data_IF_011356657231
#
_entry.id   IF_011356657231
#
_cell.length_a   1.000
_cell.length_b   1.000
_cell.length_c   1.000
_cell.angle_alpha   90.00
_cell.angle_beta   90.00
_cell.angle_gamma   90.00
#
_symmetry.space_group_name_H-M   'P 1'
#
loop_
_entity.id
_entity.type
_entity.pdbx_description
1 polymer ?
#
# COMPACT_ATOMS: atom_id res chain seq x y z
N UNK A 1 1.92 -16.92 17.26
CA UNK A 1 1.75 -15.59 16.81
C UNK A 1 0.42 -15.96 15.53
N UNK A 2 -0.07 -15.55 15.13
CA UNK A 2 -1.13 -15.00 13.57
C UNK A 2 -0.54 -13.95 12.85
N UNK A 3 -0.14 -14.73 11.85
CA UNK A 3 0.68 -13.47 10.59
C UNK A 3 -0.54 -14.02 9.24
N UNK A 4 -0.44 -12.16 8.57
CA UNK A 4 -1.88 -12.24 7.61
C UNK A 4 -0.96 -10.87 7.18
N UNK A 5 -1.08 -10.70 5.22
CA UNK A 5 -0.76 -9.78 4.47
C UNK A 5 -2.13 -9.00 4.14
N UNK A 6 -1.97 -7.86 3.77
CA UNK A 6 -2.99 -6.73 3.16
C UNK A 6 -2.61 -5.81 2.12
N UNK A 7 -3.00 -4.91 1.75
CA UNK A 7 -2.41 -4.12 1.16
C UNK A 7 -3.04 -2.49 1.44
N UNK A 8 -1.53 -2.00 2.15
CA UNK A 8 -1.70 -1.00 2.56
C UNK A 8 -2.06 0.58 1.22
N UNK A 9 -2.92 0.80 0.92
CA UNK A 9 -3.62 1.68 -0.40
C UNK A 9 -2.77 3.02 0.20
N UNK A 10 -2.06 3.72 -0.92
CA UNK A 10 -1.38 4.93 -0.88
C UNK A 10 -2.43 6.24 -1.28
N UNK A 11 -2.21 7.07 -0.71
CA UNK A 11 -2.90 8.45 -1.09
C UNK A 11 -3.03 8.88 -2.30
N UNK A 12 -2.95 8.33 -3.25
CA UNK A 12 -2.92 8.42 -4.68
C UNK A 12 -3.93 8.37 -5.23
N UNK A 13 -4.01 9.47 -6.87
CA UNK A 13 -5.38 9.50 -7.64
C UNK A 13 -5.51 7.98 -8.26
N UNK A 14 -7.06 7.50 -8.77
CA UNK A 14 -6.84 6.49 -9.51
C UNK A 14 -5.78 6.41 -10.48
N UNK A 15 -4.89 5.57 -10.74
CA UNK A 15 -4.41 5.67 -11.92
C UNK A 15 -5.09 5.10 -13.30
N UNK A 16 -4.50 6.46 -14.33
CA UNK A 16 -4.90 6.41 -15.97
C UNK A 16 -3.98 7.14 -16.15
N UNK A 17 -3.23 6.05 -17.55
CA UNK A 17 -2.05 6.77 -17.88
C UNK A 17 -2.69 8.14 -18.77
N UNK A 18 -3.44 8.81 -19.04
CA UNK A 18 -3.97 10.18 -19.12
C UNK A 18 -3.90 11.11 -18.01
N UNK A 19 -3.57 10.86 -17.17
CA UNK A 19 -3.16 11.84 -15.93
C UNK A 19 -1.74 11.90 -15.66
N UNK A 20 -1.25 10.57 -15.86
CA UNK A 20 0.10 10.01 -16.01
C UNK A 20 1.06 11.17 -16.63
N UNK A 21 0.76 11.14 -17.74
CA UNK A 21 0.83 12.15 -19.27
C UNK A 21 0.71 13.35 -18.97
N UNK A 22 -0.10 13.80 -18.00
CA UNK A 22 -0.57 14.84 -18.00
C UNK A 22 0.34 15.85 -16.83
N UNK A 23 0.77 14.84 -15.88
CA UNK A 23 1.38 15.29 -14.48
C UNK A 23 2.74 15.17 -14.93
N UNK A 24 3.27 14.25 -15.99
CA UNK A 24 4.73 13.94 -16.38
C UNK A 24 5.09 15.04 -17.49
N UNK A 25 4.42 15.88 -18.26
CA UNK A 25 4.16 17.41 -18.80
C UNK A 25 4.33 18.39 -17.96
N UNK A 26 3.71 18.30 -16.60
CA UNK A 26 3.49 19.54 -15.91
C UNK A 26 5.55 19.60 -15.18
N UNK A 27 5.41 18.81 -14.73
CA UNK A 27 6.61 18.32 -14.48
C UNK A 27 8.03 18.64 -14.85
N UNK A 28 8.21 18.28 -16.44
CA UNK A 28 8.89 18.65 -17.72
C UNK A 28 9.19 20.50 -18.01
N UNK A 29 7.53 20.32 -17.94
CA UNK A 29 7.67 22.29 -18.18
C UNK A 29 7.90 23.38 -16.91
N UNK A 30 7.71 22.44 -15.59
CA UNK A 30 8.24 23.35 -14.68
C UNK A 30 9.90 23.50 -14.49
N UNK A 31 10.42 21.93 -14.85
CA UNK A 31 12.03 21.85 -14.51
C UNK A 31 12.69 22.49 -15.95
N UNK A 32 12.20 22.76 -16.97
CA UNK A 32 12.70 23.10 -18.25
C UNK A 32 12.65 24.80 -18.29
N UNK A 33 11.45 25.52 -17.34
CA UNK A 33 11.39 26.55 -16.87
C UNK A 33 12.30 26.89 -16.12
N UNK A 34 12.28 26.17 -14.62
CA UNK A 34 13.51 26.35 -13.62
C UNK A 34 15.00 26.63 -14.32
N UNK A 35 15.61 25.73 -15.87
CA UNK A 35 16.57 25.66 -15.76
C UNK A 35 16.85 26.70 -17.22
N UNK A 36 15.56 27.68 -17.44
CA UNK A 36 15.88 28.63 -18.80
C UNK A 36 15.87 27.58 -20.47
N UNK A 37 14.99 26.77 -20.74
CA UNK A 37 15.50 25.68 -21.44
C UNK A 37 14.08 25.99 -22.47
N UNK A 38 14.16 26.61 -23.57
CA UNK A 38 13.22 27.19 -24.18
C UNK A 38 12.08 25.85 -25.01
N UNK A 39 11.31 25.77 -24.44
CA UNK A 39 10.24 25.48 -24.75
C UNK A 39 9.53 25.86 -25.97
N UNK A 40 9.08 25.16 -27.10
CA UNK A 40 8.08 26.05 -28.47
C UNK A 40 6.71 26.01 -27.77
N UNK A 41 6.62 24.87 -26.97
CA UNK A 41 5.01 25.40 -26.53
C UNK A 41 5.05 24.23 -25.42
N UNK A 42 4.17 24.51 -23.73
CA UNK A 42 4.36 24.33 -22.58
C UNK A 42 2.80 23.62 -22.59
N UNK A 43 1.84 23.58 -23.95
CA UNK A 43 0.49 22.81 -23.74
C UNK A 43 -0.24 22.88 -22.36
N UNK A 44 -0.17 23.67 -21.86
CA UNK A 44 -0.86 23.88 -20.57
C UNK A 44 -2.41 23.64 -20.87
N UNK A 45 -3.10 24.83 -21.54
CA UNK A 45 -4.32 25.19 -21.43
C UNK A 45 -5.00 23.42 -22.60
N UNK A 46 -4.27 22.87 -23.67
CA UNK A 46 -4.75 22.24 -25.02
C UNK A 46 -4.44 20.92 -23.24
N UNK A 47 -3.54 20.43 -22.90
CA UNK A 47 -3.46 19.50 -22.55
C UNK A 47 -4.41 19.07 -21.46
N UNK A 48 -4.52 20.28 -20.35
CA UNK A 48 -5.38 20.28 -19.14
C UNK A 48 -7.40 19.70 -19.91
N UNK A 49 -7.38 20.57 -21.10
CA UNK A 49 -8.83 20.40 -21.85
C UNK A 49 -8.54 19.07 -22.32
N UNK A 50 -7.72 18.57 -23.09
CA UNK A 50 -7.77 16.89 -23.56
C UNK A 50 -7.65 16.03 -22.51
N UNK A 51 -7.36 15.94 -21.42
CA UNK A 51 -7.21 15.20 -20.05
C UNK A 51 -8.97 15.07 -19.90
N UNK A 52 -9.50 17.11 -19.69
CA UNK A 52 -10.46 16.69 -18.99
C UNK A 52 -11.95 16.01 -19.74
N UNK A 53 -11.73 16.24 -21.02
CA UNK A 53 -12.20 15.77 -22.20
C UNK A 53 -12.48 13.98 -22.22
N UNK A 54 -11.24 13.54 -21.86
CA UNK A 54 -10.60 12.27 -22.11
C UNK A 54 -11.67 11.39 -20.82
N UNK A 55 -11.42 12.26 -19.67
CA UNK A 55 -12.03 11.68 -18.35
C UNK A 55 -14.02 11.70 -18.44
N UNK A 56 -14.62 12.77 -19.13
CA UNK A 56 -15.70 13.10 -19.13
C UNK A 56 -16.56 11.93 -20.77
N UNK A 57 -15.44 11.61 -21.79
CA UNK A 57 -15.74 10.38 -22.37
C UNK A 57 -15.68 8.78 -22.02
N UNK A 58 -14.66 9.03 -20.95
CA UNK A 58 -14.35 7.35 -20.27
C UNK A 58 -15.84 7.54 -19.55
N UNK A 59 -16.34 8.58 -18.93
CA UNK A 59 -17.22 8.26 -17.76
C UNK A 59 -18.69 7.63 -18.53
N UNK A 60 -19.14 8.77 -19.45
CA UNK A 60 -19.35 8.35 -20.31
C UNK A 60 -20.05 7.14 -21.26
N UNK A 61 -18.77 6.07 -21.09
CA UNK A 61 -18.18 5.23 -22.35
C UNK A 61 -18.25 5.17 -23.53
N UNK A 62 -18.07 6.88 -23.68
CA UNK A 62 -17.95 7.00 -25.20
C UNK A 62 -16.18 6.52 -25.88
N UNK A 63 -15.87 5.66 -25.81
CA UNK A 63 -14.14 4.94 -25.75
C UNK A 63 -13.79 5.70 -27.10
N UNK A 64 -13.84 5.49 -28.32
CA UNK A 64 -13.35 5.84 -29.31
C UNK A 64 -13.37 7.14 -29.06
N UNK A 65 -14.08 8.23 -28.67
CA UNK A 65 -13.15 9.47 -28.17
C UNK A 65 -12.70 9.95 -27.21
N UNK A 66 -13.20 9.28 -26.15
CA UNK A 66 -11.85 9.27 -25.21
C UNK A 66 -10.49 8.79 -25.59
N UNK A 67 -10.21 7.51 -26.53
CA UNK A 67 -9.16 7.29 -27.10
C UNK A 67 -8.19 8.30 -28.03
N UNK A 68 -8.95 9.00 -28.51
CA UNK A 68 -8.51 10.62 -29.15
C UNK A 68 -8.20 11.34 -28.46
N UNK A 69 -8.48 11.73 -27.19
CA UNK A 69 -7.98 12.67 -26.16
C UNK A 69 -7.55 12.35 -24.96
N UNK A 70 -7.18 11.22 -25.28
CA UNK A 70 -6.25 9.89 -24.84
C UNK A 70 -4.68 10.55 -25.51
N UNK A 71 -4.97 10.07 -26.66
CA UNK A 71 -3.86 10.20 -27.60
C UNK A 71 -3.34 11.78 -27.83
N UNK A 72 -4.18 12.47 -27.80
CA UNK A 72 -3.58 14.15 -27.40
C UNK A 72 -3.05 14.24 -26.30
N UNK A 73 -3.22 13.81 -25.18
CA UNK A 73 -2.34 14.66 -24.21
C UNK A 73 -0.46 13.86 -24.10
N UNK A 74 -0.85 12.63 -24.76
CA UNK A 74 0.20 11.88 -24.83
C UNK A 74 1.11 12.34 -25.98
N UNK A 75 0.71 12.81 -27.01
CA UNK A 75 1.50 13.68 -27.85
C UNK A 75 1.45 15.12 -27.34
N UNK A 76 1.24 15.81 -26.94
CA UNK A 76 1.61 16.81 -26.09
C UNK A 76 3.07 16.97 -24.84
N UNK A 77 2.44 15.50 -24.33
CA UNK A 77 3.80 15.42 -23.25
C UNK A 77 5.39 14.59 -24.35
N UNK A 78 4.91 13.78 -25.38
CA UNK A 78 5.85 13.29 -26.22
C UNK A 78 6.61 14.66 -27.19
N UNK A 79 6.15 15.75 -27.09
CA UNK A 79 6.43 17.03 -27.89
C UNK A 79 7.30 18.26 -26.93
N UNK A 80 6.86 18.02 -25.58
CA UNK A 80 7.96 18.75 -24.66
C UNK A 80 9.16 17.57 -24.24
N UNK A 81 8.79 16.57 -24.23
CA UNK A 81 10.57 15.05 -24.40
C UNK A 81 10.86 16.02 -25.49
N UNK A 82 10.91 16.14 -26.76
CA UNK A 82 11.17 15.72 -27.62
C UNK A 82 12.35 17.39 -27.32
N UNK A 83 11.57 18.92 -27.29
CA UNK A 83 11.98 19.87 -27.34
C UNK A 83 13.38 19.62 -26.32
N UNK A 84 13.36 19.03 -24.90
CA UNK A 84 14.09 19.46 -24.17
C UNK A 84 15.18 18.29 -24.50
N UNK A 85 15.09 17.06 -25.14
CA UNK A 85 16.31 16.18 -25.90
C UNK A 85 17.08 17.28 -26.98
N UNK A 86 16.32 18.07 -27.99
CA UNK A 86 16.85 18.96 -28.51
C UNK A 86 17.88 20.34 -27.87
N UNK A 87 17.33 20.39 -26.75
CA UNK A 87 18.20 21.69 -26.16
C UNK A 87 19.51 20.90 -25.40
N UNK A 88 19.60 19.48 -25.05
CA UNK A 88 20.60 18.80 -24.92
C UNK A 88 21.37 18.72 -26.07
N UNK A 89 21.03 18.53 -26.97
CA UNK A 89 21.86 18.31 -28.46
C UNK A 89 22.24 19.51 -28.40
N UNK A 90 21.96 20.87 -28.56
CA UNK A 90 22.21 22.36 -28.76
C UNK A 90 23.40 22.55 -27.44
N UNK A 91 23.64 21.79 -26.46
CA UNK A 91 24.39 21.94 -25.45
C UNK A 91 23.85 22.49 -24.46
N UNK A 92 22.50 22.78 -24.31
CA UNK A 92 22.22 23.03 -22.91
C UNK A 92 22.70 21.86 -21.87
N UNK A 93 23.18 22.08 -20.97
CA UNK A 93 23.38 20.76 -19.54
C UNK A 93 22.10 20.57 -18.83
N UNK A 94 21.58 19.44 -18.91
CA UNK A 94 20.20 19.10 -17.96
C UNK A 94 20.74 18.82 -16.81
N UNK A 95 20.03 19.48 -15.65
CA UNK A 95 20.16 18.78 -13.84
C UNK A 95 20.09 17.46 -13.98
N UNK A 96 20.78 17.15 -13.02
CA UNK A 96 20.41 15.55 -12.11
C UNK A 96 18.85 15.29 -12.19
N UNK A 97 18.19 16.32 -11.84
CA UNK A 97 16.85 15.92 -11.15
C UNK A 97 15.77 15.93 -12.87
N UNK A 98 15.71 17.33 -13.68
CA UNK A 98 15.42 16.85 -15.53
C UNK A 98 15.35 15.89 -15.92
N UNK A 99 17.12 15.12 -15.97
CA UNK A 99 16.87 13.97 -16.55
C UNK A 99 16.80 12.71 -15.60
N UNK A 100 16.60 13.01 -14.74
CA UNK A 100 15.49 11.68 -13.57
C UNK A 100 13.80 12.12 -13.93
N UNK A 101 14.00 12.79 -14.12
CA UNK A 101 12.17 13.23 -14.59
C UNK A 101 12.02 12.75 -16.25
N UNK A 102 12.85 13.15 -16.91
CA UNK A 102 12.72 12.54 -18.45
C UNK A 102 13.01 10.95 -18.37
N UNK A 103 13.72 10.19 -17.54
CA UNK A 103 13.29 8.72 -17.51
C UNK A 103 12.59 8.47 -17.06
N UNK A 104 11.88 8.68 -15.77
CA UNK A 104 10.47 8.36 -15.40
C UNK A 104 9.31 8.75 -16.10
N UNK A 105 9.78 9.81 -17.25
CA UNK A 105 8.70 10.26 -18.30
C UNK A 105 8.66 9.41 -19.88
N UNK A 106 9.91 9.21 -19.61
CA UNK A 106 9.85 8.00 -20.82
C UNK A 106 9.35 6.61 -20.72
N UNK A 107 9.71 6.07 -19.44
CA UNK A 107 9.16 4.68 -18.88
C UNK A 107 7.37 4.91 -18.86
N UNK A 108 6.42 6.22 -18.88
CA UNK A 108 5.52 6.89 -18.29
C UNK A 108 5.39 6.58 -20.05
N UNK A 109 5.70 7.39 -21.06
CA UNK A 109 5.52 6.86 -22.25
C UNK A 109 5.21 6.16 -23.05
N UNK A 110 6.23 5.05 -22.55
CA UNK A 110 6.43 3.59 -23.10
C UNK A 110 4.97 2.59 -22.71
N UNK A 111 4.76 2.77 -21.25
CA UNK A 111 3.62 1.91 -20.98
C UNK A 111 2.15 2.65 -21.44
N UNK A 112 1.83 3.74 -22.00
CA UNK A 112 0.99 3.93 -22.99
C UNK A 112 0.55 3.63 -23.94
N UNK A 113 2.13 3.40 -24.98
CA UNK A 113 2.02 2.52 -26.18
C UNK A 113 2.37 1.00 -26.41
N UNK A 114 2.11 0.62 -25.00
CA UNK A 114 2.17 -0.93 -24.44
C UNK A 114 2.21 -1.24 -23.14
N UNK A 115 0.35 -1.69 -23.37
CA UNK A 115 -0.62 -2.16 -22.24
C UNK A 115 0.30 -3.24 -21.61
N UNK A 116 1.00 -3.88 -21.97
CA UNK A 116 1.91 -5.23 -21.41
C UNK A 116 2.93 -4.82 -21.22
N UNK A 117 3.54 -3.75 -21.21
CA UNK A 117 4.63 -3.58 -20.38
C UNK A 117 5.04 -3.88 -19.02
N UNK A 118 5.87 -4.71 -18.62
CA UNK A 118 6.54 -5.04 -17.32
C UNK A 118 6.33 -3.95 -16.16
N UNK A 119 7.21 -3.16 -16.47
CA UNK A 119 7.86 -2.23 -15.47
C UNK A 119 6.65 -1.04 -15.96
N UNK A 120 5.56 -1.13 -14.88
CA UNK A 120 4.47 0.23 -15.14
C UNK A 120 4.84 1.26 -13.68
N UNK A 121 4.71 2.78 -14.09
CA UNK A 121 4.61 3.98 -12.64
C UNK A 121 2.92 3.72 -12.98
N UNK A 122 2.16 3.96 -11.27
CA UNK A 122 1.03 4.03 -11.53
C UNK A 122 0.80 5.79 -10.99
N UNK A 123 1.62 6.08 -10.17
CA UNK A 123 1.50 7.76 -9.50
C UNK A 123 2.68 8.42 -9.91
N UNK A 124 2.89 9.48 -10.66
CA UNK A 124 3.75 10.38 -10.84
C UNK A 124 4.51 10.84 -9.66
N UNK A 125 4.00 11.30 -8.52
CA UNK A 125 4.23 11.77 -7.32
C UNK A 125 4.92 10.52 -6.45
N UNK A 126 4.61 9.21 -6.81
CA UNK A 126 4.73 8.17 -5.74
C UNK A 126 4.98 6.89 -6.81
N UNK A 127 6.04 7.02 -7.43
CA UNK A 127 6.82 5.78 -8.47
C UNK A 127 6.55 4.12 -7.81
N UNK A 128 6.46 4.62 -6.49
CA UNK A 128 6.90 3.23 -5.45
C UNK A 128 5.44 2.66 -5.30
N UNK A 129 4.27 3.35 -5.87
CA UNK A 129 3.26 2.51 -6.01
C UNK A 129 3.04 1.57 -6.94
N UNK A 130 2.73 0.19 -6.29
CA UNK A 130 2.31 -1.25 -7.15
C UNK A 130 0.90 -1.57 -6.94
N UNK A 131 0.14 -2.15 -8.06
CA UNK A 131 -0.97 -2.37 -8.53
C UNK A 131 -1.44 -4.00 -7.90
N UNK A 132 -2.03 -4.25 -7.34
CA UNK A 132 -2.19 -5.26 -6.35
C UNK A 132 -3.33 -5.85 -6.46
N UNK A 133 -3.57 -6.95 -7.47
CA UNK A 133 -4.56 -7.53 -7.54
C UNK A 133 -5.12 -8.05 -6.25
N UNK A 134 -6.63 -8.51 -5.80
CA UNK A 134 -7.09 -8.95 -4.93
C UNK A 134 -8.24 -10.00 -5.16
N UNK A 135 -8.32 -10.40 -6.31
CA UNK A 135 -9.45 -11.34 -6.56
C UNK A 135 -11.34 -10.80 -6.36
N UNK A 136 -11.37 -9.47 -5.57
CA UNK A 136 -12.67 -9.38 -5.19
C UNK A 136 -13.44 -8.66 -6.76
N UNK A 137 -14.47 -9.33 -6.24
CA UNK A 137 -15.96 -8.75 -7.64
C UNK A 137 -15.79 -7.24 -7.78
N UNK A 138 -15.75 -6.15 -6.17
CA UNK A 138 -15.69 -4.86 -6.09
C UNK A 138 -15.07 -3.88 -6.93
N UNK A 139 -13.51 -4.34 -5.69
CA UNK A 139 -12.65 -4.09 -6.34
C UNK A 139 -11.35 -4.65 -6.56
N UNK A 140 -11.31 -4.89 -7.75
CA UNK A 140 -10.03 -6.07 -8.29
C UNK A 140 -8.96 -5.31 -8.03
N UNK A 141 -8.33 -3.88 -8.16
CA UNK A 141 -7.25 -3.42 -7.93
C UNK A 141 -6.78 -2.76 -6.97
N UNK A 142 -5.98 -2.66 -5.94
CA UNK A 142 -5.12 -1.71 -5.24
C UNK A 142 -3.99 -1.32 -5.23
N UNK A 143 -3.82 0.36 -5.10
CA UNK A 143 -2.72 0.78 -5.42
C UNK A 143 -2.13 1.21 -4.12
N UNK A 144 -0.74 0.48 -4.21
CA UNK A 144 -0.23 0.93 -2.44
C UNK A 144 1.57 -0.33 -2.60
N UNK A 145 1.35 -0.62 -1.45
CA UNK A 145 2.60 -1.97 -0.79
C UNK A 145 1.62 -2.51 0.02
N UNK A 146 2.27 -3.97 -0.44
CA UNK A 146 1.63 -4.85 0.29
C UNK A 146 2.55 -4.80 1.95
N UNK A 147 1.36 -5.29 2.77
CA UNK A 147 2.08 -5.51 4.19
C UNK A 147 1.88 -6.71 4.40
N UNK A 148 2.55 -7.05 5.49
CA UNK A 148 2.44 -7.73 6.68
C UNK A 148 2.26 -7.87 8.10
N UNK A 149 1.04 -8.41 8.63
CA UNK A 149 0.83 -7.79 9.85
C UNK A 149 1.26 -9.34 10.98
N UNK A 150 1.71 -9.08 12.01
CA UNK A 150 2.18 -10.78 13.16
C UNK A 150 1.19 -9.51 14.08
N UNK A 151 0.20 -11.08 14.75
CA UNK A 151 -0.21 -10.54 15.85
C UNK A 151 0.08 -11.69 16.98
N UNK A 152 -0.11 -11.39 18.36
CA UNK A 152 0.19 -12.38 19.27
C UNK A 152 -1.78 -13.25 19.41
N UNK A 153 -1.25 -14.56 19.53
CA UNK A 153 -2.99 -15.37 19.66
C UNK A 153 -3.61 -15.37 20.97
N UNK A 154 -3.18 -14.56 22.07
CA UNK A 154 -3.57 -14.48 22.92
C UNK A 154 -4.43 -13.19 23.32
N UNK A 155 -3.34 -12.28 23.22
CA UNK A 155 -4.01 -10.76 23.36
C UNK A 155 -3.90 -9.77 22.75
N UNK A 156 -3.74 -10.74 20.95
CA UNK A 156 -4.24 -9.58 19.81
C UNK A 156 -3.74 -8.40 19.63
N UNK A 157 -2.10 -8.54 19.93
CA UNK A 157 -0.94 -7.37 19.87
C UNK A 157 -0.59 -7.94 18.74
N UNK A 158 -0.01 -6.19 18.15
CA UNK A 158 0.58 -6.49 16.83
C UNK A 158 2.04 -6.60 17.43
N UNK A 159 2.73 -7.62 17.05
CA UNK A 159 4.24 -7.58 17.54
C UNK A 159 5.26 -7.61 16.28
N UNK A 160 4.61 -7.38 14.91
CA UNK A 160 5.16 -7.13 13.63
C UNK A 160 4.25 -6.61 12.95
N UNK A 161 5.18 -5.55 11.98
CA UNK A 161 4.51 -4.62 11.05
C UNK A 161 5.55 -4.37 10.07
N UNK A 162 5.66 -5.18 7.88
CA UNK A 162 6.45 -5.24 7.58
C UNK A 162 5.86 -4.60 6.01
N UNK A 163 6.48 -3.74 5.74
CA UNK A 163 6.29 -3.48 4.31
C UNK A 163 6.91 -3.95 3.12
N UNK A 164 6.23 -4.55 2.43
CA UNK A 164 6.78 -5.72 1.30
C UNK A 164 6.98 -5.24 -0.60
N UNK A 165 7.53 -4.46 -0.87
CA UNK A 165 8.16 -4.30 -1.89
C UNK A 165 7.94 -5.48 -3.22
N UNK A 166 7.46 -5.22 -4.33
CA UNK A 166 7.82 -6.41 -5.35
C UNK A 166 6.76 -7.29 -5.59
N UNK A 167 5.77 -7.40 -4.37
CA UNK A 167 4.93 -8.23 -4.70
C UNK A 167 5.04 -9.45 -4.18
N UNK A 168 6.16 -9.99 -3.19
CA UNK A 168 6.27 -11.09 -3.13
C UNK A 168 5.35 -12.03 -2.89
N UNK A 169 5.49 -13.31 -2.81
CA UNK A 169 4.50 -14.33 -2.25
C UNK A 169 4.24 -14.41 -1.30
N UNK A 170 3.35 -14.18 -0.22
CA UNK A 170 2.87 -14.14 1.07
C UNK A 170 4.30 -14.86 2.08
N UNK A 171 4.59 -16.44 1.43
CA UNK A 171 5.32 -17.60 1.93
C UNK A 171 6.82 -16.96 2.25
N UNK A 172 6.78 -16.38 1.24
CA UNK A 172 8.62 -15.66 0.81
C UNK A 172 8.48 -14.41 1.69
N UNK A 173 7.42 -14.23 2.58
CA UNK A 173 7.53 -12.68 3.32
C UNK A 173 7.41 -12.86 5.28
N UNK A 174 7.46 -14.48 5.15
CA UNK A 174 7.05 -14.73 6.55
C UNK A 174 8.67 -14.81 7.21
N UNK A 175 9.85 -15.44 6.25
CA UNK A 175 10.67 -14.99 7.31
C UNK A 175 11.10 -13.59 7.30
N UNK A 176 11.23 -12.59 6.52
CA UNK A 176 11.17 -11.60 6.96
C UNK A 176 10.70 -10.79 8.58
N UNK A 177 9.44 -11.24 8.33
CA UNK A 177 8.67 -11.00 9.47
C UNK A 177 8.73 -11.63 11.34
N UNK A 178 9.09 -12.93 10.72
CA UNK A 178 9.50 -13.50 11.94
C UNK A 178 11.05 -13.14 12.25
N UNK A 179 11.41 -12.32 11.65
CA UNK A 179 13.27 -12.01 11.84
C UNK A 179 12.54 -10.56 12.88
N UNK A 180 11.65 -9.80 12.23
CA UNK A 180 11.34 -8.21 12.71
C UNK A 180 10.89 -8.64 14.50
N UNK A 181 10.23 -10.25 14.67
CA UNK A 181 9.22 -10.10 15.29
C UNK A 181 10.57 -10.46 16.83
N UNK A 182 11.46 -11.47 16.17
CA UNK A 182 12.64 -12.01 17.47
C UNK A 182 13.52 -10.59 17.54
N UNK A 183 13.38 -9.81 17.12
CA UNK A 183 14.76 -8.63 16.96
C UNK A 183 13.73 -7.68 17.94
N UNK A 184 12.23 -7.29 17.88
CA UNK A 184 11.46 -7.00 18.72
C UNK A 184 11.31 -7.32 19.88
N UNK A 185 11.27 -8.58 20.03
CA UNK A 185 10.54 -9.05 21.35
C UNK A 185 11.59 -9.73 21.72
N UNK A 186 12.32 -9.87 21.51
CA UNK A 186 13.53 -11.08 21.87
C UNK A 186 13.62 -12.71 22.39
N UNK A 187 11.81 -12.85 21.89
CA UNK A 187 10.91 -13.85 21.76
C UNK A 187 11.08 -14.83 20.43
N UNK A 188 11.52 -16.03 20.28
CA UNK A 188 11.53 -16.72 18.50
C UNK A 188 10.02 -16.98 18.74
N UNK A 189 8.76 -16.95 17.86
CA UNK A 189 7.54 -17.51 18.51
C UNK A 189 7.73 -19.15 17.90
N UNK A 190 6.95 -19.46 18.78
CA UNK A 190 7.04 -21.32 19.07
C UNK A 190 5.87 -22.00 18.01
N UNK A 191 5.13 -21.26 17.74
CA UNK A 191 3.61 -21.67 16.72
C UNK A 191 3.41 -20.35 15.96
N UNK A 192 3.35 -20.15 14.50
CA UNK A 192 2.66 -19.35 13.45
C UNK A 192 1.57 -19.87 12.80
N UNK A 193 0.57 -19.13 12.93
CA UNK A 193 -0.57 -19.69 12.15
C UNK A 193 -0.81 -18.43 10.83
N UNK A 194 -0.77 -19.44 9.92
CA UNK A 194 -1.06 -18.19 8.21
C UNK A 194 -2.03 -19.07 7.69
N UNK A 195 -2.43 -18.34 6.58
CA UNK A 195 -3.50 -18.91 5.75
C UNK A 195 -3.27 -20.09 4.71
N UNK A 196 -3.30 -20.43 3.80
CA UNK A 196 -3.07 -21.19 2.96
C UNK A 196 -2.10 -20.68 1.59
N UNK A 197 -2.28 -19.01 1.87
CA UNK A 197 -1.19 -18.58 0.82
C UNK A 197 0.32 -18.47 1.06
N UNK A 198 0.38 -18.96 2.39
CA UNK A 198 1.94 -19.16 2.75
C UNK A 198 2.74 -20.58 2.44
N UNK A 199 1.86 -21.31 1.66
CA UNK A 199 2.25 -22.60 1.47
C UNK A 199 3.48 -22.30 0.40
N UNK A 200 4.59 -22.89 0.79
CA UNK A 200 6.14 -22.71 0.21
C UNK A 200 6.94 -21.81 1.10
N UNK A 201 6.67 -21.45 2.24
CA UNK A 201 7.45 -20.61 3.13
C UNK A 201 8.42 -20.56 3.22
N UNK A 202 9.37 -21.82 2.72
CA UNK A 202 10.69 -22.52 2.96
C UNK A 202 11.65 -21.93 3.92
N UNK A 203 10.43 -22.39 5.42
CA UNK A 203 11.23 -22.30 6.36
C UNK A 203 12.01 -23.49 7.05
N UNK A 204 12.69 -23.87 7.06
CA UNK A 204 12.90 -25.02 7.62
C UNK A 204 13.87 -25.13 9.72
N UNK A 205 13.34 -24.24 9.86
CA UNK A 205 13.15 -23.84 11.37
C UNK A 205 12.67 -25.22 12.52
N UNK A 206 13.59 -25.70 13.41
CA UNK A 206 13.15 -26.60 13.90
C UNK A 206 12.40 -26.11 15.10
N UNK A 207 12.77 -24.67 15.67
CA UNK A 207 11.76 -24.15 17.02
C UNK A 207 10.78 -23.72 16.45
N UNK A 208 10.21 -23.46 15.13
CA UNK A 208 9.21 -22.83 15.18
C UNK A 208 8.35 -23.31 14.11
N UNK A 209 6.91 -23.86 14.82
CA UNK A 209 6.39 -24.68 13.91
C UNK A 209 5.34 -23.72 13.16
N UNK A 210 5.43 -23.99 11.45
CA UNK A 210 3.90 -23.14 10.86
C UNK A 210 3.42 -24.13 11.09
N UNK A 211 1.70 -23.66 11.28
CA UNK A 211 0.84 -23.75 11.03
C UNK A 211 -0.14 -23.26 10.07
N UNK A 212 -0.53 -24.15 8.70
CA UNK A 212 -1.19 -23.60 7.50
C UNK A 212 -2.94 -23.92 7.74
N UNK A 213 -3.13 -22.87 7.64
CA UNK A 213 -5.13 -23.13 7.95
C UNK A 213 -5.48 -24.59 7.00
N UNK A 214 -6.16 -25.40 7.18
CA UNK A 214 -6.67 -26.40 6.36
C UNK A 214 -8.38 -25.99 6.10
N UNK A 215 -8.59 -27.05 5.16
CA UNK A 215 -10.06 -26.81 4.63
C UNK A 215 -11.24 -27.50 6.26
N UNK A 216 -12.29 -26.73 5.94
CA UNK A 216 -12.75 -27.26 7.09
C UNK A 216 -13.46 -28.81 7.20
N UNK A 217 -13.35 -29.56 6.15
CA UNK A 217 -13.15 -31.10 6.75
C UNK A 217 -12.21 -31.95 7.56
N UNK A 218 -12.46 -32.39 8.11
CA UNK A 218 -12.11 -33.78 8.85
C UNK A 218 -10.70 -32.95 9.63
N UNK A 219 -11.31 -31.74 10.42
CA UNK A 219 -10.49 -31.14 11.76
C UNK A 219 -11.09 -31.28 12.89
N UNK A 220 -9.86 -32.13 13.98
CA UNK A 220 -10.23 -31.96 15.39
C UNK A 220 -11.19 -30.76 16.06
N UNK A 221 -11.60 -30.75 17.25
CA UNK A 221 -12.28 -29.57 18.11
C UNK A 221 -10.86 -28.57 18.33
N UNK A 222 -9.58 -29.44 18.85
CA UNK A 222 -8.46 -28.26 18.98
C UNK A 222 -8.21 -27.57 17.64
N UNK A 223 -7.69 -27.86 16.52
CA UNK A 223 -7.62 -27.33 15.37
C UNK A 223 -8.76 -26.48 14.69
N UNK A 224 -9.94 -26.69 14.81
CA UNK A 224 -11.01 -25.81 15.15
C UNK A 224 -10.67 -24.47 15.81
N UNK A 225 -10.61 -24.59 17.22
CA UNK A 225 -10.21 -23.41 17.81
C UNK A 225 -9.57 -22.67 17.55
N UNK A 226 -7.96 -23.13 16.93
CA UNK A 226 -7.04 -22.75 16.53
C UNK A 226 -7.18 -21.94 14.98
N UNK A 227 -8.01 -22.56 14.10
CA UNK A 227 -8.63 -21.84 13.04
C UNK A 227 -9.62 -20.94 13.02
N UNK A 228 -10.19 -20.56 14.08
CA UNK A 228 -11.12 -19.83 15.00
C UNK A 228 -10.63 -18.72 15.93
N UNK A 229 -8.92 -18.43 16.23
CA UNK A 229 -8.28 -17.80 16.72
C UNK A 229 -7.40 -16.80 15.39
N UNK A 230 -6.79 -17.58 14.37
CA UNK A 230 -6.28 -16.96 13.22
C UNK A 230 -7.00 -15.99 12.84
N UNK A 231 -8.90 -16.26 12.82
CA UNK A 231 -9.66 -14.93 12.22
C UNK A 231 -9.25 -14.01 13.21
N UNK A 232 -9.08 -13.78 14.18
CA UNK A 232 -8.93 -12.94 14.97
C UNK A 232 -7.80 -11.73 13.83
N UNK A 233 -6.98 -11.92 13.03
CA UNK A 233 -6.35 -10.90 12.73
C UNK A 233 -6.97 -9.98 11.63
N UNK A 234 -8.02 -10.58 11.21
CA UNK A 234 -8.46 -10.15 10.09
C UNK A 234 -8.89 -8.75 10.54
N UNK A 235 -9.91 -8.50 11.98
CA UNK A 235 -10.47 -7.49 11.94
C UNK A 235 -9.79 -6.91 12.83
N UNK A 236 -8.28 -7.38 13.10
CA UNK A 236 -7.18 -6.34 13.78
C UNK A 236 -6.80 -5.24 12.49
N UNK A 237 -6.60 -6.15 11.34
CA UNK A 237 -6.17 -5.70 10.24
C UNK A 237 -7.33 -4.53 9.28
N UNK A 238 -8.32 -4.85 9.68
CA UNK A 238 -9.92 -4.29 9.12
C UNK A 238 -9.85 -2.87 10.25
N UNK A 239 -9.20 -3.22 11.50
CA UNK A 239 -9.04 -1.64 12.53
C UNK A 239 -8.19 -1.05 12.21
N UNK A 240 -7.22 -1.23 12.14
CA UNK A 240 -5.90 -0.84 10.79
C UNK A 240 -6.27 0.48 10.09
N UNK A 241 -6.76 -0.16 9.02
CA UNK A 241 -7.29 0.53 7.60
C UNK A 241 -8.60 1.46 7.73
N UNK A 242 -9.24 1.02 8.58
CA UNK A 242 -10.59 1.47 8.47
C UNK A 242 -11.02 2.35 9.53
N UNK A 243 -10.34 2.35 10.85
CA UNK A 243 -9.98 3.22 11.87
C UNK A 243 -9.94 4.97 11.26
N UNK A 244 -10.87 5.70 11.62
CA UNK A 244 -11.01 7.23 11.04
C UNK A 244 -9.52 7.97 11.89
N UNK A 245 -9.09 7.28 12.77
CA UNK A 245 -8.20 8.13 13.23
C UNK A 245 -6.86 7.86 12.91
N UNK A 246 -6.42 6.58 12.01
CA UNK A 246 -5.27 6.55 11.54
C UNK A 246 -4.98 6.58 10.32
N UNK A 247 -6.36 6.76 9.44
CA UNK A 247 -6.51 7.12 7.90
C UNK A 247 -6.39 5.85 7.07
N UNK A 248 -7.59 5.71 6.09
CA UNK A 248 -7.79 4.72 5.05
C UNK A 248 -6.31 4.34 4.21
N UNK A 249 -5.28 5.43 4.02
CA UNK A 249 -4.71 5.46 3.12
C UNK A 249 -3.44 6.26 3.61
N UNK A 250 -1.95 5.60 3.16
CA UNK A 250 -1.13 6.40 3.40
C UNK A 250 -0.42 7.21 2.14
N UNK A 251 -0.27 8.32 3.45
CA UNK A 251 0.63 9.55 2.74
C UNK A 251 1.57 9.79 2.83
N UNK A 252 2.66 8.87 3.66
CA UNK A 252 4.03 8.94 3.56
C UNK A 252 4.78 8.90 1.92
N UNK A 253 5.52 9.44 1.54
CA UNK A 253 6.24 9.20 0.62
C UNK A 253 7.56 8.34 0.42
N UNK A 254 7.57 7.40 -0.84
CA UNK A 254 8.68 6.74 -0.92
C UNK A 254 8.57 5.28 -0.21
N UNK A 255 9.66 3.82 -0.33
CA UNK A 255 9.53 2.83 0.14
C UNK A 255 9.53 3.31 1.48
N UNK A 256 10.68 4.13 2.22
CA UNK A 256 10.44 4.09 3.50
C UNK A 256 9.23 4.88 4.22
N UNK A 257 8.66 5.59 3.68
CA UNK A 257 7.10 5.86 4.27
C UNK A 257 6.17 4.70 4.30
N UNK A 258 6.17 3.67 3.42
CA UNK A 258 5.35 2.61 3.10
C UNK A 258 6.07 1.83 4.47
N UNK A 259 7.30 1.64 5.71
CA UNK A 259 7.56 0.76 6.17
C UNK A 259 7.12 2.08 7.48
N UNK A 260 7.50 2.95 7.74
CA UNK A 260 7.11 4.05 8.94
C UNK A 260 5.30 3.80 8.93
N UNK A 261 4.73 3.79 7.90
CA UNK A 261 3.40 3.80 7.53
C UNK A 261 2.69 2.61 8.12
N UNK A 262 3.32 1.13 7.69
CA UNK A 262 3.18 -0.28 8.41
C UNK A 262 3.38 -0.28 10.02
N UNK A 263 4.48 0.03 10.80
CA UNK A 263 4.58 0.28 12.09
C UNK A 263 3.68 1.32 12.65
N UNK A 264 3.40 2.29 12.52
CA UNK A 264 2.69 3.56 12.69
C UNK A 264 1.32 2.81 13.04
N UNK A 265 0.69 2.31 12.24
CA UNK A 265 -0.47 1.38 12.47
C UNK A 265 -0.78 0.70 13.54
N UNK A 266 0.23 -0.32 13.36
CA UNK A 266 0.67 -1.42 14.69
C UNK A 266 0.75 -0.43 16.06
N UNK A 267 1.76 0.34 15.92
CA UNK A 267 1.73 1.47 16.93
C UNK A 267 0.66 1.52 17.53
N UNK A 268 -0.42 2.73 16.63
CA UNK A 268 -1.85 2.77 17.03
C UNK A 268 -2.49 1.82 17.29
N UNK A 269 -2.82 0.87 16.76
CA UNK A 269 -3.75 -0.23 17.24
C UNK A 269 -3.10 -0.59 18.59
N UNK A 270 -1.95 -1.24 19.32
CA UNK A 270 -1.66 -1.16 20.10
C UNK A 270 -1.83 -0.30 21.13
N UNK A 271 -1.16 0.97 21.02
CA UNK A 271 -1.50 2.09 21.99
C UNK A 271 -3.20 2.49 22.28
N UNK A 272 -3.74 2.29 21.37
CA UNK A 272 -5.65 2.13 21.57
C UNK A 272 -5.82 1.14 22.73
N UNK A 273 -5.11 -0.30 22.21
CA UNK A 273 -6.07 -1.45 22.95
C UNK A 273 -5.21 -0.96 24.66
N UNK A 274 -3.72 -0.47 24.94
CA UNK A 274 -3.47 -0.36 26.64
C UNK A 274 -4.42 0.77 26.21
N UNK A 275 -4.76 1.79 26.59
CA UNK A 275 -5.44 3.08 26.55
C UNK A 275 -6.71 2.81 27.11
N UNK A 276 -7.12 1.73 26.42
CA UNK A 276 -8.62 1.01 26.61
C UNK A 276 -8.66 0.10 27.90
N UNK A 277 -7.56 -0.39 28.06
CA UNK A 277 -7.35 -1.28 29.41
C UNK A 277 -7.21 -0.51 30.74
N UNK A 278 -6.12 0.53 30.62
CA UNK A 278 -5.85 1.65 31.67
C UNK A 278 -7.83 2.37 31.70
N UNK A 279 -8.33 2.88 30.82
CA UNK A 279 -9.43 2.82 31.50
C UNK A 279 -10.73 2.13 31.61
N UNK A 280 -10.50 0.72 31.28
CA UNK A 280 -11.37 -0.09 32.08
C UNK A 280 -10.77 0.10 33.55
N UNK A 281 -9.92 -0.83 33.67
CA UNK A 281 -8.78 -0.48 35.09
C UNK A 281 -9.57 0.46 36.01
N UNK A 282 -9.32 1.70 35.43
CA UNK A 282 -9.85 2.69 36.41
C UNK A 282 -11.42 3.26 36.65
N UNK A 283 -12.54 2.66 35.51
CA UNK A 283 -13.42 2.56 35.93
C UNK A 283 -14.02 1.38 37.16
N UNK A 284 -13.26 0.13 36.88
CA UNK A 284 -13.54 -0.81 37.72
C UNK A 284 -13.20 -0.29 39.28
N UNK A 285 -12.17 0.38 39.28
CA UNK A 285 -11.60 0.99 40.03
C UNK A 285 -12.40 2.12 41.13
N UNK A 286 -13.25 2.72 40.86
CA UNK A 286 -14.14 3.70 40.70
C UNK A 286 -15.38 3.11 41.00
N UNK A 287 -15.81 1.89 40.33
CA UNK A 287 -16.73 1.17 40.74
C UNK A 287 -17.02 0.33 42.16
N UNK A 288 -15.60 0.18 42.27
CA UNK A 288 -15.35 -0.50 43.60
C UNK A 288 -16.03 0.58 44.96
N UNK A 289 -14.92 1.63 44.26
CA UNK A 289 -15.02 3.32 45.25
C UNK A 289 -16.29 3.56 45.88
N UNK A 290 -17.35 3.17 44.68
CA UNK A 290 -18.47 3.69 44.60
C UNK A 290 -19.35 3.37 45.35
N UNK A 291 -19.13 1.57 45.32
CA UNK A 291 -20.21 0.46 46.37
C UNK A 291 -21.12 0.06 45.23
N UNK A 292 -20.79 0.91 43.89
CA UNK A 292 -22.10 0.26 42.71
C UNK A 292 -22.25 -1.28 42.34
N UNK A 293 -21.71 -2.33 42.93
CA UNK A 293 -21.33 -3.54 42.39
C UNK A 293 -20.81 -3.91 41.53
N UNK A 294 -20.09 -5.19 40.85
CA UNK A 294 -19.21 -5.81 39.69
C UNK A 294 -19.54 -5.23 38.24
N UNK A 295 -19.21 -4.57 37.54
CA UNK A 295 -19.55 -4.11 36.47
C UNK A 295 -19.64 -5.44 35.28
N UNK A 296 -20.40 -6.39 34.77
CA UNK A 296 -20.57 -7.37 34.28
C UNK A 296 -19.64 -7.60 32.85
N UNK A 297 -18.51 -6.92 32.88
CA UNK A 297 -17.36 -6.58 31.77
C UNK A 297 -16.31 -7.30 32.13
N UNK A 298 -16.08 -8.07 33.56
CA UNK A 298 -14.76 -8.57 33.89
C UNK A 298 -14.48 -9.75 32.93
N UNK A 299 -15.31 -10.31 31.83
CA UNK A 299 -15.08 -11.75 31.68
C UNK A 299 -14.24 -11.28 29.64
N UNK A 300 -13.91 -10.42 29.82
CA UNK A 300 -13.45 -9.93 28.08
C UNK A 300 -12.38 -8.72 28.39
N UNK A 301 -11.61 -9.26 29.35
CA UNK A 301 -10.56 -7.99 29.43
C UNK A 301 -9.44 -9.31 29.21
N UNK A 302 -9.12 -10.64 28.81
CA UNK A 302 -8.07 -11.94 28.90
C UNK A 302 -8.17 -12.16 27.70
#
# INVERSE_FOLDING_TARGET
VTVDTTVQEKAVHFPTDTRLCFEAREALVRHAKAENIPLRQSYARKAKQAQFMANRYSAARQMKRARKKIKEVRNYLGRVMRDIERAEERGHTLSPALKEALDKTQTAFNQTLNPSAKEKIYSWHAPEVECIAKGKSHKKYEFGCKASYASTTKSNFIVGALALHGKPHDGHSLKGVLKQITALTEVKPKEVQVDLGYRGHKIEDTETQIILARAKRGITKAQRKRQKRRNAIEPIIGHCKNDRKVGPRNWLKGKLGDKINAIAMAIGFNMRKILKAIFLSLLYSLFIKLNLGRPAYQNRLF
#
